data_IF_212731648722
#
_entry.id   IF_212731648722
#
_cell.length_a   1.000
_cell.length_b   1.000
_cell.length_c   1.000
_cell.angle_alpha   90.00
_cell.angle_beta   90.00
_cell.angle_gamma   90.00
#
_symmetry.space_group_name_H-M   'P 1'
#
loop_
_entity.id
_entity.type
_entity.pdbx_description
1 polymer ?
#
# COMPACT_ATOMS: atom_id res chain seq x y z
N UNK A 1 -23.81 -25.85 -13.91
CA UNK A 1 -24.04 -24.39 -14.50
C UNK A 1 -23.67 -23.49 -13.69
N UNK A 2 -22.34 -22.40 -14.12
CA UNK A 2 -22.32 -20.89 -13.89
C UNK A 2 -23.24 -20.29 -14.21
N UNK A 3 -24.31 -20.06 -13.20
CA UNK A 3 -25.14 -18.40 -13.91
C UNK A 3 -24.60 -17.00 -14.00
N UNK A 4 -23.59 -16.88 -12.85
CA UNK A 4 -23.09 -15.71 -13.01
C UNK A 4 -21.85 -15.61 -12.05
N UNK A 5 -20.51 -14.51 -12.58
CA UNK A 5 -19.39 -14.58 -11.57
C UNK A 5 -19.71 -12.76 -10.96
N UNK A 6 -20.26 -12.90 -10.00
CA UNK A 6 -20.55 -11.23 -9.40
C UNK A 6 -18.88 -10.99 -8.80
N UNK A 7 -18.47 -9.84 -9.14
CA UNK A 7 -17.25 -9.17 -9.15
C UNK A 7 -17.20 -8.15 -7.88
N UNK A 8 -17.36 -8.02 -6.36
CA UNK A 8 -17.61 -6.65 -5.73
C UNK A 8 -15.46 -6.44 -5.67
N UNK A 9 -15.87 -4.65 -5.91
CA UNK A 9 -14.51 -4.42 -6.10
C UNK A 9 -14.79 -3.22 -4.88
N UNK A 10 -13.53 -2.75 -4.27
CA UNK A 10 -14.03 -1.38 -3.06
C UNK A 10 -12.67 -0.59 -3.42
N UNK A 11 -12.84 0.31 -3.91
CA UNK A 11 -11.75 1.44 -4.07
C UNK A 11 -11.57 1.63 -2.77
N UNK A 12 -10.16 1.64 -2.17
CA UNK A 12 -9.28 1.28 -1.08
C UNK A 12 -8.94 3.38 -0.93
N UNK A 13 -8.89 3.47 0.35
CA UNK A 13 -8.30 5.08 0.83
C UNK A 13 -7.77 5.40 -0.19
N UNK A 14 -7.50 7.15 -0.60
CA UNK A 14 -6.82 8.07 -1.12
C UNK A 14 -6.53 8.96 -0.14
N UNK A 15 -5.16 8.66 0.91
CA UNK A 15 -4.23 9.30 1.57
C UNK A 15 -3.29 9.96 1.01
N UNK A 16 -3.60 11.31 0.89
CA UNK A 16 -2.75 12.29 0.85
C UNK A 16 -2.31 12.85 1.92
N UNK A 17 -0.83 12.18 2.43
CA UNK A 17 0.02 13.33 3.11
C UNK A 17 0.54 14.19 3.00
N UNK A 18 0.61 15.56 3.38
CA UNK A 18 1.33 16.35 3.15
C UNK A 18 1.91 16.88 5.00
N UNK A 19 3.07 16.94 4.79
CA UNK A 19 3.95 17.34 6.31
C UNK A 19 4.40 18.64 6.40
N UNK A 20 4.22 19.19 7.04
CA UNK A 20 5.11 20.40 8.05
C UNK A 20 6.10 20.25 8.54
N UNK A 21 7.53 20.25 8.11
CA UNK A 21 8.56 20.62 8.84
C UNK A 21 8.62 21.63 10.19
N UNK A 22 8.36 21.04 11.52
CA UNK A 22 8.93 22.02 12.56
C UNK A 22 10.38 22.29 12.87
N UNK A 23 11.06 21.77 11.99
CA UNK A 23 12.87 22.10 12.08
C UNK A 23 12.87 23.09 11.55
N UNK A 24 13.61 24.47 12.91
CA UNK A 24 14.53 25.33 12.50
C UNK A 24 15.73 25.42 12.55
N UNK A 25 16.55 26.30 11.81
CA UNK A 25 17.96 26.42 12.03
C UNK A 25 18.27 27.35 12.97
N UNK A 26 19.22 27.51 14.02
CA UNK A 26 20.18 28.65 14.37
C UNK A 26 21.30 28.46 14.33
N UNK A 27 22.33 29.36 14.37
CA UNK A 27 24.14 29.36 14.29
C UNK A 27 24.22 29.57 16.12
N UNK A 28 25.00 28.82 16.72
CA UNK A 28 25.83 28.73 17.70
C UNK A 28 27.51 29.13 17.43
N UNK A 29 27.56 30.17 17.89
CA UNK A 29 29.09 30.47 18.28
C UNK A 29 29.85 29.89 18.91
N UNK A 30 30.23 29.31 19.17
CA UNK A 30 31.54 28.57 20.03
C UNK A 30 32.90 29.00 19.70
N UNK A 31 33.39 29.78 20.25
CA UNK A 31 35.13 30.23 19.96
C UNK A 31 35.08 30.48 18.92
N UNK A 32 34.26 31.83 18.06
CA UNK A 32 34.84 31.91 16.75
C UNK A 32 33.84 31.07 15.77
N UNK A 33 33.67 29.91 15.77
CA UNK A 33 33.30 28.73 15.06
C UNK A 33 31.57 28.75 14.57
N UNK A 34 31.40 29.48 13.79
CA UNK A 34 29.73 28.80 13.78
C UNK A 34 28.96 27.92 13.05
N UNK A 35 28.33 27.00 14.21
CA UNK A 35 27.79 25.96 13.98
C UNK A 35 26.70 26.07 13.71
N UNK A 36 25.44 25.43 12.37
CA UNK A 36 24.73 25.62 12.33
C UNK A 36 24.22 24.26 12.80
N UNK A 37 22.80 24.52 13.82
CA UNK A 37 22.01 23.17 14.50
C UNK A 37 20.29 23.26 14.02
N UNK A 38 20.44 22.25 13.56
CA UNK A 38 18.20 22.05 13.73
C UNK A 38 17.75 22.03 14.95
N UNK A 39 16.76 22.47 15.11
CA UNK A 39 15.93 22.04 16.43
C UNK A 39 14.64 22.09 15.59
N UNK A 40 13.75 21.11 16.33
CA UNK A 40 12.06 20.98 16.16
C UNK A 40 11.52 21.65 17.62
N UNK A 41 10.86 22.51 17.04
CA UNK A 41 9.85 23.15 17.87
C UNK A 41 9.04 22.72 18.80
N UNK A 42 8.57 21.35 18.17
CA UNK A 42 8.02 20.33 19.13
C UNK A 42 8.38 19.87 20.05
N UNK A 43 10.23 19.58 20.09
CA UNK A 43 11.00 18.66 21.12
C UNK A 43 10.32 19.04 22.01
N UNK A 44 10.29 17.83 23.06
CA UNK A 44 9.57 18.04 24.48
C UNK A 44 8.11 17.61 24.07
N UNK A 45 7.18 17.85 23.43
CA UNK A 45 6.06 17.87 23.69
C UNK A 45 5.63 16.04 23.89
N UNK A 46 4.21 16.01 24.86
CA UNK A 46 3.70 14.46 25.05
C UNK A 46 3.51 14.19 23.81
N UNK A 47 3.57 13.47 22.44
CA UNK A 47 3.48 12.77 21.24
C UNK A 47 3.96 12.76 19.98
N UNK A 48 3.91 12.71 19.17
CA UNK A 48 5.00 12.23 17.77
C UNK A 48 4.54 13.93 17.28
N UNK A 49 5.59 14.02 16.76
CA UNK A 49 5.73 15.52 16.38
C UNK A 49 6.10 15.06 14.36
N UNK A 50 5.63 16.45 13.71
CA UNK A 50 6.42 16.21 12.39
C UNK A 50 8.26 16.03 11.96
N UNK A 51 8.35 14.78 11.36
CA UNK A 51 9.91 14.91 11.25
C UNK A 51 10.33 16.23 9.97
N UNK A 52 11.80 16.07 10.31
CA UNK A 52 11.83 16.80 9.24
C UNK A 52 12.06 16.77 7.97
N UNK A 53 11.23 17.55 7.28
CA UNK A 53 10.99 17.99 5.77
C UNK A 53 9.54 18.15 5.44
N UNK A 54 9.16 18.27 4.06
CA UNK A 54 8.23 18.06 3.63
C UNK A 54 8.05 16.55 3.57
N UNK A 55 6.63 16.05 3.51
CA UNK A 55 6.23 14.83 2.71
C UNK A 55 5.03 14.86 1.74
N UNK A 56 4.85 14.61 0.87
CA UNK A 56 3.46 14.25 0.13
C UNK A 56 3.30 13.25 -0.61
N UNK A 57 2.63 12.48 -0.73
CA UNK A 57 2.41 11.09 -1.03
C UNK A 57 1.05 10.56 -1.08
N UNK A 58 0.45 9.46 -2.12
CA UNK A 58 -0.28 9.23 -2.55
C UNK A 58 -0.26 7.91 -2.48
N UNK A 59 -1.82 7.43 -1.42
CA UNK A 59 -1.60 5.83 -1.13
C UNK A 59 -2.82 5.06 -2.15
N UNK A 60 -2.71 4.29 -2.67
CA UNK A 60 -3.78 3.38 -3.75
C UNK A 60 -3.70 2.55 -2.77
N UNK A 61 -4.78 1.78 -3.23
CA UNK A 61 -5.46 0.31 -2.39
C UNK A 61 -6.58 -0.15 -3.32
N UNK A 62 -6.49 -1.46 -3.78
CA UNK A 62 -7.52 -1.96 -4.81
C UNK A 62 -7.89 -3.14 -4.01
N UNK A 63 -9.38 -3.47 -3.38
CA UNK A 63 -9.91 -4.77 -2.61
C UNK A 63 -10.67 -5.40 -3.89
N UNK A 64 -10.30 -6.38 -4.25
CA UNK A 64 -11.75 -7.29 -4.67
C UNK A 64 -11.98 -8.16 -4.46
N UNK A 65 -13.43 -9.28 -4.24
CA UNK A 65 -13.88 -10.42 -3.76
C UNK A 65 -14.59 -10.68 -5.34
N UNK A 66 -14.21 -12.28 -5.21
CA UNK A 66 -14.73 -12.90 -6.58
C UNK A 66 -15.84 -14.11 -6.12
N UNK A 67 -16.90 -14.08 -6.41
CA UNK A 67 -17.78 -15.08 -5.95
C UNK A 67 -18.82 -15.70 -7.34
N UNK A 68 -18.77 -16.58 -7.42
CA UNK A 68 -19.72 -17.25 -8.20
C UNK A 68 -21.37 -17.79 -7.69
N UNK A 69 -22.12 -17.65 -9.04
CA UNK A 69 -23.70 -17.85 -8.66
C UNK A 69 -23.79 -19.19 -9.63
N UNK A 70 -23.57 -20.38 -8.56
CA UNK A 70 -23.90 -21.56 -9.31
C UNK A 70 -25.33 -22.21 -8.78
N UNK A 71 -26.19 -22.83 -9.51
CA UNK A 71 -27.31 -23.75 -9.65
C UNK A 71 -27.03 -24.78 -8.67
N UNK A 72 -27.93 -24.74 -7.37
CA UNK A 72 -27.84 -25.98 -6.58
C UNK A 72 -29.28 -26.97 -7.14
N UNK A 73 -28.64 -28.03 -7.43
CA UNK A 73 -29.89 -28.51 -8.43
C UNK A 73 -30.58 -29.94 -6.91
N UNK A 74 -29.72 -29.18 -5.42
CA UNK A 74 -30.41 -30.37 -4.43
C UNK A 74 -31.68 -29.50 -3.79
N UNK A 75 -32.08 -27.86 -4.08
CA UNK A 75 -32.09 -26.61 -3.68
C UNK A 75 -33.75 -27.47 -4.29
N UNK A 76 -34.94 -27.56 -3.63
CA UNK A 76 -35.81 -27.74 -4.12
C UNK A 76 -37.05 -26.87 -3.15
N UNK A 77 -36.58 -26.18 -2.21
CA UNK A 77 -37.61 -24.92 -1.58
C UNK A 77 -37.11 -23.48 -2.13
N UNK A 78 -36.08 -23.56 -2.41
CA UNK A 78 -35.45 -21.56 -2.88
C UNK A 78 -35.30 -21.25 -3.83
N UNK A 79 -34.31 -20.34 -4.35
CA UNK A 79 -34.22 -19.92 -5.23
C UNK A 79 -33.50 -20.95 -6.44
N UNK A 80 -33.07 -22.11 -5.99
CA UNK A 80 -32.28 -23.14 -6.89
C UNK A 80 -30.54 -23.03 -6.92
N UNK A 81 -30.19 -21.86 -6.44
CA UNK A 81 -28.57 -21.12 -6.57
C UNK A 81 -28.31 -21.17 -5.19
N UNK A 82 -26.94 -21.21 -5.08
CA UNK A 82 -25.83 -21.51 -4.30
C UNK A 82 -24.76 -19.97 -4.66
N UNK A 83 -24.10 -19.56 -3.77
CA UNK A 83 -23.18 -18.46 -3.96
C UNK A 83 -21.83 -19.20 -3.49
N UNK A 84 -20.76 -19.31 -4.35
CA UNK A 84 -19.55 -19.89 -3.76
C UNK A 84 -18.75 -18.62 -4.19
N UNK A 85 -17.72 -18.84 -2.97
CA UNK A 85 -16.67 -17.51 -2.79
C UNK A 85 -15.54 -18.35 -3.70
N UNK A 86 -15.03 -17.79 -4.57
CA UNK A 86 -14.06 -18.02 -5.40
C UNK A 86 -12.35 -17.27 -4.81
N UNK A 87 -12.72 -16.46 -4.47
CA UNK A 87 -11.33 -15.50 -3.54
C UNK A 87 -12.03 -14.61 -2.62
N UNK A 88 -11.79 -14.66 -1.46
CA UNK A 88 -12.60 -14.36 -0.50
C UNK A 88 -11.68 -12.41 -0.35
N UNK A 89 -10.63 -12.29 -0.97
CA UNK A 89 -9.83 -10.86 -1.00
C UNK A 89 -8.71 -11.03 -1.53
N UNK A 90 -8.64 -10.35 -2.63
CA UNK A 90 -7.68 -10.03 -3.68
C UNK A 90 -7.30 -8.13 -3.40
N UNK A 91 -6.31 -7.77 -3.09
CA UNK A 91 -6.17 -7.09 -2.84
C UNK A 91 -4.66 -5.85 -3.44
N UNK A 92 -4.53 -5.23 -4.10
CA UNK A 92 -3.36 -4.58 -4.68
C UNK A 92 -3.24 -3.16 -4.06
N UNK A 93 -1.56 -3.22 -3.77
CA UNK A 93 -1.44 -1.85 -3.17
C UNK A 93 -0.25 -1.39 -3.49
N UNK A 94 -0.16 0.01 -3.95
CA UNK A 94 1.17 0.89 -4.21
C UNK A 94 0.69 2.43 -3.84
N UNK A 95 1.73 3.17 -3.75
CA UNK A 95 2.06 4.80 -3.16
C UNK A 95 2.86 5.46 -4.54
N UNK A 96 2.71 6.24 -4.44
CA UNK A 96 3.14 7.35 -4.90
C UNK A 96 3.86 8.61 -3.99
N UNK A 97 4.73 9.04 -4.05
CA UNK A 97 6.07 9.76 -3.81
C UNK A 97 6.33 10.92 -4.51
N UNK A 98 5.43 11.96 -4.32
CA UNK A 98 5.52 13.47 -5.27
C UNK A 98 6.91 13.96 -5.12
N UNK A 99 7.36 14.12 -3.59
CA UNK A 99 8.57 14.43 -3.54
C UNK A 99 9.98 13.88 -3.91
N UNK A 100 9.81 12.63 -4.28
CA UNK A 100 11.29 11.66 -4.31
C UNK A 100 11.38 12.04 -5.51
N UNK A 101 12.89 12.58 -5.59
CA UNK A 101 13.33 12.75 -6.98
C UNK A 101 13.60 11.73 -7.79
N UNK A 102 13.62 10.77 -7.56
CA UNK A 102 13.54 9.16 -8.17
C UNK A 102 12.74 8.11 -7.34
N UNK A 103 12.72 7.01 -7.79
CA UNK A 103 11.64 6.40 -7.67
C UNK A 103 10.51 6.40 -7.18
N UNK A 104 9.45 7.50 -7.55
CA UNK A 104 8.80 8.06 -7.07
C UNK A 104 7.44 7.07 -6.98
N UNK A 105 7.50 5.93 -7.33
CA UNK A 105 6.19 4.42 -7.67
C UNK A 105 6.98 3.53 -6.51
N UNK A 106 6.29 3.27 -5.58
CA UNK A 106 6.39 2.47 -4.41
C UNK A 106 5.76 1.07 -4.88
N UNK A 107 6.51 0.10 -4.50
CA UNK A 107 6.33 -1.46 -5.41
C UNK A 107 4.86 -1.99 -5.08
N UNK A 108 4.14 -2.68 -5.86
CA UNK A 108 2.96 -2.96 -5.83
C UNK A 108 3.01 -4.16 -5.41
N UNK A 109 2.34 -4.06 -3.83
CA UNK A 109 1.86 -5.21 -3.46
C UNK A 109 0.91 -6.09 -3.64
N UNK A 110 0.67 -7.24 -3.52
CA UNK A 110 -0.66 -8.10 -3.66
C UNK A 110 -0.79 -9.23 -2.97
N UNK A 111 -1.56 -9.26 -2.40
CA UNK A 111 -2.16 -10.31 -1.40
C UNK A 111 -3.42 -11.16 -1.87
N UNK A 112 -3.22 -12.04 -2.03
CA UNK A 112 -4.50 -12.74 -2.38
C UNK A 112 -5.10 -13.69 -0.58
N UNK A 113 -5.98 -14.13 -0.53
CA UNK A 113 -6.51 -14.80 0.81
C UNK A 113 -8.04 -15.38 -0.11
N UNK A 114 -8.09 -16.50 0.22
CA UNK A 114 -9.64 -17.84 -0.20
C UNK A 114 -9.77 -18.55 0.66
N UNK A 115 -10.80 -19.40 0.74
CA UNK A 115 -11.25 -20.40 1.09
C UNK A 115 -12.07 -21.58 0.59
N UNK A 116 -11.16 -22.55 0.12
CA UNK A 116 -12.05 -23.38 -0.31
C UNK A 116 -12.62 -24.20 0.04
N UNK A 117 -14.17 -24.30 -0.02
CA UNK A 117 -15.22 -24.75 0.32
C UNK A 117 -14.82 -24.45 2.09
N UNK A 118 -14.71 -23.51 2.46
CA UNK A 118 -14.95 -23.05 3.45
C UNK A 118 -14.09 -24.34 4.67
N UNK A 119 -13.19 -24.81 3.96
CA UNK A 119 -11.92 -25.42 4.95
C UNK A 119 -10.72 -25.39 4.42
N UNK A 120 -9.96 -25.21 3.31
CA UNK A 120 -9.23 -24.86 3.36
C UNK A 120 -8.50 -24.04 2.93
N UNK A 121 -7.85 -22.77 3.86
CA UNK A 121 -7.08 -21.30 3.05
C UNK A 121 -6.30 -21.30 2.66
N UNK A 122 -6.03 -21.00 1.48
CA UNK A 122 -4.92 -20.58 0.79
C UNK A 122 -4.56 -18.96 0.90
N UNK A 123 -3.28 -18.78 1.16
CA UNK A 123 -3.03 -17.37 1.30
C UNK A 123 -1.40 -17.35 0.26
N UNK A 124 -1.86 -16.12 -0.83
CA UNK A 124 -0.64 -15.57 -1.39
C UNK A 124 -0.41 -14.68 -1.22
N UNK A 125 1.09 -13.94 -1.37
CA UNK A 125 1.58 -12.45 -1.43
C UNK A 125 2.77 -11.98 -2.77
N UNK A 126 2.51 -11.02 -3.17
CA UNK A 126 3.77 -11.08 -4.19
C UNK A 126 3.80 -9.65 -4.39
N UNK A 127 5.36 -9.03 -4.19
CA UNK A 127 5.48 -7.35 -4.11
C UNK A 127 6.35 -7.53 -5.82
N UNK A 128 6.21 -6.78 -6.69
CA UNK A 128 6.60 -6.19 -7.62
C UNK A 128 7.11 -4.70 -7.52
N UNK A 129 8.46 -4.88 -7.75
CA UNK A 129 9.00 -3.50 -8.72
C UNK A 129 8.90 -3.55 -9.52
N UNK A 130 8.12 -1.54 -9.94
CA UNK A 130 7.94 -1.11 -11.37
C UNK A 130 9.23 -0.87 -12.00
N UNK A 131 10.59 -0.74 -11.10
CA UNK A 131 11.76 -0.39 -11.94
C UNK A 131 12.42 -1.31 -12.87
N UNK A 132 13.24 -1.15 -13.56
CA UNK A 132 14.55 -2.06 -14.37
C UNK A 132 15.59 -2.31 -13.38
N UNK A 133 16.21 -3.29 -13.12
CA UNK A 133 16.99 -4.11 -12.78
C UNK A 133 18.25 -3.78 -14.02
N UNK A 134 19.74 -3.07 -13.42
CA UNK A 134 20.64 -2.98 -14.48
C UNK A 134 21.65 -3.65 -13.81
N UNK A 135 23.02 -4.22 -14.47
CA UNK A 135 24.22 -4.53 -13.69
C UNK A 135 25.10 -3.36 -14.14
N UNK A 136 25.37 -2.82 -13.14
CA UNK A 136 26.62 -1.62 -13.39
C UNK A 136 27.52 -1.83 -12.33
N UNK A 137 29.01 -2.09 -12.81
CA UNK A 137 30.25 -2.05 -11.96
C UNK A 137 29.72 -3.85 -11.34
N UNK A 138 29.55 -4.47 -11.73
CA UNK A 138 29.22 -5.95 -11.20
C UNK A 138 28.20 -6.23 -9.61
N UNK A 139 27.32 -5.11 -9.38
CA UNK A 139 26.44 -4.48 -8.72
C UNK A 139 25.37 -4.62 -9.40
N UNK A 140 24.10 -5.24 -9.03
CA UNK A 140 22.46 -4.87 -9.45
C UNK A 140 22.16 -3.63 -9.06
N UNK A 141 22.22 -2.98 -9.74
CA UNK A 141 21.12 -1.08 -9.63
C UNK A 141 19.68 -0.97 -9.94
N UNK A 142 19.07 -0.50 -9.24
CA UNK A 142 17.85 -0.10 -9.51
C UNK A 142 17.42 0.85 -10.56
N UNK A 143 16.89 1.44 -11.80
CA UNK A 143 16.93 2.24 -12.60
C UNK A 143 16.30 2.94 -12.99
N UNK A 144 15.33 4.31 -13.18
CA UNK A 144 14.26 4.80 -12.98
C UNK A 144 13.79 4.65 -14.46
#
# INVERSE_FOLDING_TARGET
>A
MVEGVVITHSIGKFDIDGGVSGFHQFNIDKNGQTKTQDYNIYAGNIGSYPGKGKTASLNFSLGNNFEAKVRDLKDTTGTGTKKIKLIDNLNFTTGYNFLAEQFKLSNIGVTMNTSIFGKLGISANANFDPYAMEVQNKSVVRVN
#
